data_IF_823767604134
#
_entry.id   IF_823767604134
#
_cell.length_a   1.000
_cell.length_b   1.000
_cell.length_c   1.000
_cell.angle_alpha   90.00
_cell.angle_beta   90.00
_cell.angle_gamma   90.00
#
_symmetry.space_group_name_H-M   'P 1'
#
loop_
_entity.id
_entity.type
_entity.pdbx_description
1 polymer ?
#
# COMPACT_ATOMS: atom_id res chain seq x y z
N UNK A 1 12.85 -9.79 3.23
CA UNK A 1 12.49 -10.30 2.21
C UNK A 1 13.61 -9.90 1.03
N UNK A 2 14.93 -9.08 1.03
CA UNK A 2 15.68 -8.99 0.41
C UNK A 2 16.77 -10.17 0.63
N UNK A 3 16.86 -11.34 1.59
CA UNK A 3 18.04 -12.37 1.46
C UNK A 3 16.77 -13.51 1.42
N UNK A 4 17.88 -14.23 0.12
CA UNK A 4 17.19 -15.78 -0.32
C UNK A 4 16.74 -16.68 0.84
N UNK A 5 17.62 -16.23 1.86
CA UNK A 5 17.61 -17.46 3.24
C UNK A 5 16.54 -16.77 3.85
N UNK A 6 16.25 -15.51 3.88
CA UNK A 6 15.31 -15.14 4.76
C UNK A 6 13.60 -15.61 4.09
N UNK A 7 13.35 -15.16 2.81
CA UNK A 7 12.59 -16.00 1.80
C UNK A 7 11.89 -17.48 1.91
N UNK A 8 13.23 -18.11 2.10
CA UNK A 8 13.05 -19.81 2.18
C UNK A 8 12.34 -20.26 3.28
N UNK A 9 12.59 -19.32 4.61
CA UNK A 9 12.24 -19.58 5.76
C UNK A 9 10.54 -19.05 5.84
N UNK A 10 10.00 -18.49 5.00
CA UNK A 10 8.67 -18.25 4.98
C UNK A 10 7.98 -20.17 4.14
N UNK A 11 8.71 -20.37 3.55
CA UNK A 11 7.99 -21.62 3.06
C UNK A 11 7.81 -22.67 4.33
N UNK A 12 7.66 -22.66 5.11
CA UNK A 12 6.89 -23.03 6.41
C UNK A 12 5.14 -23.54 5.54
N UNK A 13 4.69 -24.82 5.88
CA UNK A 13 3.37 -25.34 5.20
C UNK A 13 3.69 -25.04 3.62
N UNK A 14 4.43 -24.95 2.98
CA UNK A 14 4.53 -24.98 1.99
C UNK A 14 3.95 -26.39 1.07
N UNK A 15 2.84 -26.61 0.33
CA UNK A 15 2.41 -28.28 -0.22
C UNK A 15 3.45 -29.07 -0.71
N UNK A 16 3.63 -30.23 0.13
CA UNK A 16 4.22 -30.95 -0.19
C UNK A 16 4.55 -31.82 -1.57
N UNK A 17 2.76 -32.06 -2.01
CA UNK A 17 2.76 -32.13 -3.30
C UNK A 17 3.70 -31.06 -4.16
N UNK A 18 3.61 -29.74 -3.80
CA UNK A 18 3.62 -28.85 -4.83
C UNK A 18 4.70 -28.85 -6.21
N UNK A 19 4.76 -28.81 -7.50
CA UNK A 19 5.36 -29.09 -8.37
C UNK A 19 6.67 -28.51 -8.57
N UNK A 20 7.27 -27.22 -7.67
CA UNK A 20 8.04 -26.38 -7.81
C UNK A 20 8.44 -26.67 -6.22
N UNK A 21 9.92 -26.54 -6.24
CA UNK A 21 10.23 -26.61 -4.92
C UNK A 21 10.61 -25.10 -4.17
N UNK A 22 10.65 -25.07 -2.71
CA UNK A 22 10.97 -23.59 -2.21
C UNK A 22 12.03 -22.95 -2.37
N UNK A 23 13.22 -23.93 -2.47
CA UNK A 23 14.54 -23.91 -2.97
C UNK A 23 14.58 -22.84 -4.46
N UNK A 24 13.92 -23.23 -5.31
CA UNK A 24 13.63 -22.74 -6.45
C UNK A 24 13.32 -21.23 -6.64
N UNK A 25 11.91 -21.49 -5.75
CA UNK A 25 11.25 -19.97 -5.80
C UNK A 25 11.74 -19.26 -4.95
N UNK A 26 12.68 -19.61 -3.66
CA UNK A 26 13.13 -18.04 -3.10
C UNK A 26 14.68 -17.53 -4.07
N UNK A 27 15.11 -18.83 -4.92
CA UNK A 27 16.14 -18.54 -5.51
C UNK A 27 15.49 -17.41 -6.24
N UNK A 28 14.69 -17.70 -7.41
CA UNK A 28 13.60 -16.44 -7.95
C UNK A 28 12.97 -15.26 -7.13
N UNK A 29 13.62 -15.03 -6.26
CA UNK A 29 13.08 -13.60 -5.79
C UNK A 29 11.60 -14.10 -5.06
N UNK A 30 11.22 -15.07 -5.24
CA UNK A 30 9.74 -15.11 -4.40
C UNK A 30 9.64 -15.69 -2.96
N UNK A 31 8.50 -15.10 -1.73
CA UNK A 31 8.36 -16.07 -0.58
C UNK A 31 7.13 -16.19 -0.83
N UNK A 32 6.86 -17.12 0.27
CA UNK A 32 5.42 -17.51 0.40
C UNK A 32 4.14 -16.81 1.16
N UNK A 33 3.40 -16.35 0.45
CA UNK A 33 2.17 -15.74 1.30
C UNK A 33 1.18 -17.02 2.40
N UNK A 34 0.83 -17.73 1.50
CA UNK A 34 0.10 -18.49 2.36
C UNK A 34 -1.46 -17.93 1.89
N UNK A 35 -2.73 -19.26 2.44
CA UNK A 35 -2.63 -21.09 1.66
C UNK A 35 -2.55 -21.13 0.77
N UNK A 36 -2.83 -22.47 0.16
CA UNK A 36 -2.04 -22.68 -0.94
C UNK A 36 -0.64 -22.75 -1.70
N UNK A 37 -0.80 -22.55 -2.60
CA UNK A 37 1.01 -22.40 -3.59
C UNK A 37 1.18 -20.88 -3.53
N UNK A 38 0.24 -19.74 -3.30
CA UNK A 38 0.61 -18.36 -3.63
C UNK A 38 2.24 -17.92 -3.07
N UNK A 39 2.71 -17.20 -3.72
CA UNK A 39 4.11 -16.48 -3.49
C UNK A 39 4.15 -15.00 -4.38
N UNK A 40 4.92 -14.42 -3.21
CA UNK A 40 5.31 -13.04 -3.77
C UNK A 40 6.76 -12.56 -4.18
N UNK A 41 6.74 -11.84 -5.14
CA UNK A 41 8.48 -11.68 -5.79
C UNK A 41 8.96 -10.21 -4.80
N UNK A 42 10.01 -10.38 -3.87
CA UNK A 42 10.59 -8.99 -3.51
C UNK A 42 10.75 -8.25 -3.83
N UNK A 43 10.89 -7.90 -5.11
CA UNK A 43 11.38 -6.80 -6.01
C UNK A 43 9.92 -6.58 -6.58
N UNK A 44 9.59 -6.45 -7.42
CA UNK A 44 8.22 -6.17 -7.82
C UNK A 44 6.93 -6.48 -7.51
N UNK A 45 7.00 -7.30 -6.64
CA UNK A 45 5.33 -7.39 -5.45
C UNK A 45 4.53 -8.30 -5.93
N UNK A 46 4.80 -9.03 -7.62
CA UNK A 46 4.04 -9.56 -8.24
C UNK A 46 3.87 -10.98 -7.16
N UNK A 47 2.16 -11.53 -7.59
CA UNK A 47 2.30 -12.69 -6.95
C UNK A 47 2.08 -13.39 -8.23
N UNK A 48 2.38 -14.81 -8.07
CA UNK A 48 2.11 -15.99 -8.23
C UNK A 48 1.20 -17.40 -8.31
N UNK A 49 0.81 -18.14 -8.58
CA UNK A 49 0.15 -19.48 -8.02
C UNK A 49 -0.31 -20.27 -8.70
N UNK A 50 -1.05 -21.54 -8.69
CA UNK A 50 -1.25 -23.02 -9.20
C UNK A 50 -0.03 -23.02 -10.35
N UNK A 51 1.03 -23.53 -9.51
CA UNK A 51 2.08 -23.84 -10.15
C UNK A 51 1.70 -25.79 -10.85
N UNK A 52 2.74 -25.76 -11.86
CA UNK A 52 2.00 -26.98 -12.77
C UNK A 52 3.83 -27.78 -12.64
N UNK A 53 3.68 -29.05 -12.86
CA UNK A 53 4.68 -30.17 -13.50
C UNK A 53 5.61 -29.48 -14.12
N UNK A 54 6.61 -29.49 -14.00
CA UNK A 54 7.73 -28.32 -15.11
C UNK A 54 7.97 -27.09 -15.15
N UNK A 55 7.11 -26.43 -14.56
CA UNK A 55 7.54 -24.80 -14.16
C UNK A 55 8.54 -24.67 -13.89
N UNK A 56 9.23 -23.43 -14.54
CA UNK A 56 10.54 -22.69 -13.63
C UNK A 56 10.09 -21.80 -13.08
N UNK A 57 10.29 -21.70 -11.72
CA UNK A 57 10.27 -20.32 -11.55
C UNK A 57 10.65 -19.34 -11.80
N UNK A 58 11.57 -19.28 -12.28
CA UNK A 58 12.50 -18.09 -12.62
C UNK A 58 11.44 -17.89 -14.43
N UNK A 59 11.56 -18.82 -14.80
CA UNK A 59 10.90 -18.45 -16.47
C UNK A 59 9.30 -17.77 -16.19
N UNK A 60 8.99 -18.16 -15.42
CA UNK A 60 7.56 -17.91 -14.97
C UNK A 60 7.68 -16.81 -14.66
N UNK A 61 8.24 -16.11 -13.67
CA UNK A 61 8.63 -14.71 -12.92
C UNK A 61 8.55 -13.97 -14.12
N UNK A 62 9.67 -14.34 -15.26
CA UNK A 62 9.96 -13.35 -16.85
C UNK A 62 8.79 -13.34 -17.16
N UNK A 63 7.99 -14.41 -17.19
CA UNK A 63 6.98 -14.24 -18.28
C UNK A 63 5.61 -13.68 -17.94
N UNK A 64 5.49 -13.55 -16.12
CA UNK A 64 4.50 -12.96 -15.79
C UNK A 64 4.60 -11.50 -15.41
N UNK A 65 5.94 -11.22 -15.36
CA UNK A 65 6.45 -9.87 -14.79
C UNK A 65 7.82 -9.53 -15.46
N UNK A 66 7.83 -9.34 -16.99
CA UNK A 66 9.18 -9.40 -17.36
C UNK A 66 10.18 -8.18 -17.14
N UNK A 67 9.04 -7.19 -16.46
CA UNK A 67 10.20 -5.77 -15.96
C UNK A 67 10.23 -6.15 -14.74
N UNK A 68 10.80 -6.89 -14.03
CA UNK A 68 10.80 -6.72 -12.49
C UNK A 68 12.34 -6.93 -12.78
N UNK A 69 12.87 -5.89 -11.60
CA UNK A 69 14.75 -6.19 -12.25
C UNK A 69 15.10 -7.47 -11.49
N UNK A 70 14.84 -7.80 -10.91
CA UNK A 70 15.34 -9.21 -10.69
C UNK A 70 15.08 -10.23 -11.35
N UNK A 71 13.86 -10.51 -12.38
CA UNK A 71 13.40 -11.28 -13.09
C UNK A 71 14.84 -11.05 -14.36
N UNK A 72 14.62 -10.07 -14.87
CA UNK A 72 16.14 -9.29 -15.80
C UNK A 72 17.37 -9.37 -15.08
N UNK A 73 17.64 -9.94 -13.98
CA UNK A 73 18.76 -10.28 -13.53
C UNK A 73 19.42 -8.78 -13.00
N UNK A 74 18.92 -7.47 -12.88
CA UNK A 74 19.83 -6.66 -12.78
C UNK A 74 19.87 -6.52 -11.02
N UNK A 75 20.89 -5.73 -10.61
CA UNK A 75 20.74 -5.78 -9.20
C UNK A 75 19.97 -4.78 -8.28
N UNK A 76 19.17 -5.97 -8.30
CA UNK A 76 17.95 -5.42 -7.59
C UNK A 76 17.77 -5.44 -5.73
N UNK A 77 19.15 -5.76 -5.35
CA UNK A 77 19.21 -5.80 -3.64
C UNK A 77 19.01 -7.31 -3.47
N UNK A 78 19.52 -8.43 -4.03
CA UNK A 78 18.94 -9.58 -3.93
C UNK A 78 20.22 -10.21 -2.80
N UNK A 79 19.59 -10.83 -1.94
CA UNK A 79 21.12 -11.87 -1.27
C UNK A 79 21.10 -12.85 -1.20
N UNK A 80 21.98 -13.65 -2.15
CA UNK A 80 21.98 -15.15 -2.62
C UNK A 80 22.32 -15.76 -1.13
N UNK A 81 21.88 -17.11 -1.19
CA UNK A 81 22.67 -18.13 -0.58
C UNK A 81 23.79 -18.87 -0.12
N UNK A 82 25.07 -18.05 0.40
CA UNK A 82 25.73 -18.39 0.96
C UNK A 82 26.32 -19.76 0.89
N UNK A 83 27.09 -20.71 -0.47
CA UNK A 83 27.26 -21.71 -0.95
C UNK A 83 28.58 -21.89 -0.67
N UNK A 84 28.87 -22.47 0.47
CA UNK A 84 30.21 -22.88 0.58
C UNK A 84 31.11 -23.89 -0.08
N UNK A 85 31.40 -23.79 -1.27
CA UNK A 85 32.61 -24.61 -2.25
C UNK A 85 33.81 -24.11 -1.31
N UNK A 86 34.30 -25.47 -0.93
CA UNK A 86 35.44 -25.38 -1.19
C UNK A 86 35.95 -25.47 -2.74
N UNK A 87 37.09 -24.51 -3.02
CA UNK A 87 38.22 -24.89 -3.79
C UNK A 87 38.93 -23.83 -4.26
N UNK A 88 39.77 -23.24 -4.01
CA UNK A 88 41.00 -22.56 -4.24
C UNK A 88 41.07 -22.18 -5.99
N UNK A 89 41.10 -20.59 -5.37
CA UNK A 89 41.78 -19.86 -6.86
C UNK A 89 42.55 -18.89 -5.72
N UNK A 90 44.00 -18.31 -6.82
CA UNK A 90 44.55 -18.24 -6.11
C UNK A 90 44.53 -16.70 -5.56
N UNK A 91 45.59 -16.57 -4.70
CA UNK A 91 45.67 -15.45 -3.84
C UNK A 91 46.29 -13.89 -4.46
N UNK A 92 45.62 -13.21 -5.47
CA UNK A 92 45.86 -11.96 -5.97
C UNK A 92 44.48 -11.31 -6.60
N UNK A 93 44.15 -10.37 -5.37
CA UNK A 93 43.39 -8.97 -6.36
C UNK A 93 42.59 -8.42 -5.18
N UNK A 94 43.50 -8.14 -3.56
CA UNK A 94 43.40 -7.08 -2.96
C UNK A 94 43.72 -5.89 -3.26
N UNK A 95 44.51 -5.28 -4.23
CA UNK A 95 44.42 -3.76 -5.04
C UNK A 95 44.18 -3.44 -5.61
N UNK A 96 42.74 -3.42 -6.09
CA UNK A 96 42.05 -2.71 -6.87
C UNK A 96 40.98 -2.09 -6.33
N UNK A 97 41.13 -1.99 -4.93
CA UNK A 97 39.75 -1.45 -4.10
C UNK A 97 40.23 -0.29 -4.04
N UNK A 98 41.04 0.86 -4.40
CA UNK A 98 41.02 1.78 -4.61
C UNK A 98 41.65 3.15 -5.61
N UNK A 99 40.71 3.89 -5.37
CA UNK A 99 40.95 4.98 -7.08
C UNK A 99 40.02 3.99 -8.15
N UNK A 100 38.73 5.14 -8.17
CA UNK A 100 38.67 6.68 -8.24
C UNK A 100 36.71 5.98 -8.61
N UNK A 101 36.04 7.60 -7.85
CA UNK A 101 35.85 8.90 -7.80
C UNK A 101 34.76 9.04 -7.07
N UNK A 102 34.74 10.11 -5.97
CA UNK A 102 32.92 10.86 -6.02
C UNK A 102 32.37 11.13 -7.51
N UNK A 103 31.05 10.39 -7.83
CA UNK A 103 29.71 11.34 -8.42
C UNK A 103 29.09 10.29 -8.42
N UNK A 104 27.76 10.22 -7.90
CA UNK A 104 26.57 9.67 -8.33
C UNK A 104 25.72 10.28 -7.31
N UNK A 105 25.61 11.84 -7.64
CA UNK A 105 24.75 12.39 -7.05
C UNK A 105 23.52 12.12 -8.26
N UNK A 106 22.48 11.29 -8.05
CA UNK A 106 21.08 11.57 -8.70
C UNK A 106 20.22 9.82 -8.59
N UNK A 107 19.26 10.16 -7.53
CA UNK A 107 18.21 11.02 -6.99
C UNK A 107 17.63 10.55 -5.85
N UNK A 108 18.12 11.56 -4.74
CA UNK A 108 17.25 11.78 -3.24
C UNK A 108 16.68 13.15 -3.53
N UNK A 109 15.17 12.68 -3.34
CA UNK A 109 14.66 14.15 -2.72
C UNK A 109 13.71 15.10 -3.88
N UNK A 110 13.68 14.41 -5.19
CA UNK A 110 12.67 15.39 -6.21
C UNK A 110 11.44 14.55 -6.12
N UNK A 111 10.44 15.42 -5.87
CA UNK A 111 8.84 14.81 -5.61
C UNK A 111 8.77 14.31 -7.35
N UNK A 112 7.71 13.32 -7.75
CA UNK A 112 7.44 12.71 -8.98
C UNK A 112 6.50 14.08 -9.22
N UNK A 113 5.97 14.60 -8.84
CA UNK A 113 4.94 15.84 -9.68
C UNK A 113 5.44 17.29 -9.30
N UNK A 114 6.76 17.24 -9.23
CA UNK A 114 7.28 19.39 -8.58
C UNK A 114 6.15 20.34 -9.30
N UNK A 115 5.13 19.71 -10.38
CA UNK A 115 4.34 20.92 -10.52
C UNK A 115 3.32 21.19 -9.41
N UNK A 116 3.09 19.79 -8.86
CA UNK A 116 2.04 20.23 -7.44
C UNK A 116 2.64 20.11 -6.29
N UNK A 117 3.73 20.41 -6.12
CA UNK A 117 4.47 21.02 -4.93
C UNK A 117 4.06 22.17 -3.99
N UNK A 118 3.38 23.35 -4.79
CA UNK A 118 2.72 23.84 -4.10
C UNK A 118 1.63 23.52 -3.45
N UNK A 119 0.69 23.35 -2.26
CA UNK A 119 -0.55 23.59 -1.82
C UNK A 119 -1.71 24.10 -2.85
N UNK A 120 -2.01 25.32 -3.23
CA UNK A 120 -2.88 25.80 -4.09
C UNK A 120 -3.30 24.74 -5.44
N UNK A 121 -1.48 24.64 -5.87
CA UNK A 121 -1.74 23.62 -7.34
C UNK A 121 -2.66 22.35 -6.88
N UNK A 122 -2.08 21.90 -5.48
CA UNK A 122 -2.90 20.45 -5.27
C UNK A 122 -4.48 21.20 -5.28
N UNK A 123 -4.86 22.17 -4.27
CA UNK A 123 -6.13 22.69 -3.83
C UNK A 123 -7.17 23.06 -5.08
N UNK A 124 -6.57 23.23 -6.06
CA UNK A 124 -7.56 23.48 -8.04
C UNK A 124 -7.96 22.27 -8.00
N UNK A 125 -7.21 20.98 -7.72
CA UNK A 125 -7.45 19.95 -8.55
C UNK A 125 -9.18 19.34 -7.83
N UNK A 126 -8.83 19.72 -6.72
CA UNK A 126 -10.28 19.17 -6.22
C UNK A 126 -11.68 20.48 -6.51
N UNK A 127 -11.85 21.13 -7.76
CA UNK A 127 -13.19 21.73 -8.65
C UNK A 127 -13.85 20.49 -8.82
N UNK A 128 -14.14 19.33 -8.71
CA UNK A 128 -14.97 18.23 -8.36
C UNK A 128 -14.74 17.48 -7.73
N UNK A 129 -14.32 17.33 -6.43
CA UNK A 129 -14.60 16.74 -5.46
C UNK A 129 -15.82 15.84 -5.03
N UNK A 130 -15.92 14.94 -5.04
CA UNK A 130 -17.24 14.36 -4.43
C UNK A 130 -17.99 14.90 -2.99
N UNK A 131 -19.32 15.22 -2.99
CA UNK A 131 -19.97 15.80 -2.07
C UNK A 131 -20.10 14.79 -1.06
N UNK A 132 -20.47 13.86 -1.55
CA UNK A 132 -20.77 12.47 -0.01
C UNK A 132 -18.78 12.06 0.35
N UNK A 133 -17.71 12.46 -0.15
CA UNK A 133 -16.68 12.32 0.19
C UNK A 133 -16.88 13.11 1.94
N UNK A 134 -16.32 12.35 3.06
CA UNK A 134 -15.95 12.77 4.13
C UNK A 134 -15.36 13.81 4.23
N UNK A 135 -14.55 13.86 3.65
CA UNK A 135 -12.93 14.76 4.25
C UNK A 135 -12.68 15.68 3.05
N UNK A 136 -12.35 16.11 3.55
CA UNK A 136 -12.07 18.10 3.02
C UNK A 136 -11.23 18.12 2.17
N UNK A 137 -11.22 18.76 0.77
CA UNK A 137 -10.30 18.68 0.02
C UNK A 137 -8.68 19.82 0.52
N UNK A 138 -9.32 20.33 1.31
CA UNK A 138 -7.87 21.42 1.85
C UNK A 138 -7.28 20.20 2.96
N UNK A 139 -7.64 19.41 4.10
CA UNK A 139 -7.03 18.36 4.17
C UNK A 139 -6.18 17.85 3.25
N UNK A 140 -6.40 17.14 2.66
CA UNK A 140 -5.77 16.08 1.82
C UNK A 140 -4.79 17.25 0.83
N UNK A 141 -4.94 18.47 0.25
CA UNK A 141 -4.27 19.05 -0.26
C UNK A 141 -3.13 19.66 1.25
N UNK A 142 -3.15 19.68 2.05
CA UNK A 142 -2.23 20.25 2.64
C UNK A 142 -1.55 18.96 2.99
N UNK A 143 -1.62 17.59 3.12
CA UNK A 143 -1.28 16.12 3.08
C UNK A 143 -0.64 15.67 2.23
N UNK A 144 -0.31 16.78 0.97
CA UNK A 144 0.46 16.37 0.21
C UNK A 144 -0.63 15.51 -0.82
N UNK A 145 -1.73 15.58 -0.77
CA UNK A 145 -2.42 14.64 -1.84
C UNK A 145 -3.19 16.08 -2.71
N UNK A 146 -2.98 15.70 -4.68
CA UNK A 146 -4.10 15.86 -5.20
C UNK A 146 -5.32 15.15 -5.72
N UNK A 147 -6.38 15.68 -6.02
CA UNK A 147 -7.46 15.22 -6.89
C UNK A 147 -7.07 14.24 -8.33
N UNK A 148 -7.27 12.99 -8.54
CA UNK A 148 -7.04 12.33 -9.64
C UNK A 148 -8.33 12.86 -10.60
N UNK A 149 -9.16 13.87 -9.85
CA UNK A 149 -10.37 14.16 -10.84
C UNK A 149 -11.47 12.72 -11.30
N UNK A 150 -11.28 11.36 -10.26
CA UNK A 150 -12.43 10.48 -10.51
C UNK A 150 -12.86 9.60 -8.90
N UNK A 151 -13.67 9.29 -8.50
CA UNK A 151 -14.26 9.12 -7.13
C UNK A 151 -13.10 10.12 -5.83
N UNK A 152 -13.15 9.51 -4.88
CA UNK A 152 -12.51 10.07 -3.89
C UNK A 152 -10.99 9.76 -4.61
N UNK A 153 -10.10 9.40 -5.41
CA UNK A 153 -9.12 8.79 -5.24
C UNK A 153 -8.07 10.48 -5.34
N UNK A 154 -6.80 9.95 -4.93
CA UNK A 154 -6.15 11.15 -4.46
C UNK A 154 -4.95 10.40 -4.73
N UNK A 155 -4.09 11.48 -4.69
CA UNK A 155 -2.08 10.98 -5.11
C UNK A 155 -1.53 12.04 -4.40
N UNK A 156 -0.61 11.88 -3.74
CA UNK A 156 0.70 12.15 -3.07
C UNK A 156 1.72 12.92 -4.19
N UNK A 157 1.71 13.76 -4.65
CA UNK A 157 2.64 14.49 -5.05
C UNK A 157 4.59 14.26 -5.20
N UNK A 158 5.14 13.76 -4.02
CA UNK A 158 6.17 13.44 -3.73
C UNK A 158 6.21 11.68 -4.03
N UNK A 159 5.53 11.47 -3.56
CA UNK A 159 5.99 9.87 -3.37
C UNK A 159 4.66 8.71 -4.13
N UNK A 160 4.22 9.57 -5.38
CA UNK A 160 3.26 9.09 -5.97
C UNK A 160 2.36 7.68 -4.96
N UNK A 161 1.82 7.66 -3.96
CA UNK A 161 1.47 7.02 -3.56
C UNK A 161 -0.02 7.36 -3.57
N UNK A 162 -1.30 6.33 -3.95
CA UNK A 162 -2.42 6.89 -4.06
C UNK A 162 -3.07 6.59 -3.01
N UNK A 163 -4.46 7.18 -2.70
CA UNK A 163 -5.66 6.49 -1.43
C UNK A 163 -6.67 6.92 -2.09
N UNK A 164 -7.74 5.78 -1.96
CA UNK A 164 -9.16 6.40 -2.09
C UNK A 164 -9.57 5.22 -0.83
N UNK A 165 -11.36 5.41 -1.02
CA UNK A 165 -11.96 4.93 0.14
C UNK A 165 -12.29 5.61 1.20
N UNK A 166 -12.58 6.76 1.29
CA UNK A 166 -12.66 8.11 2.30
C UNK A 166 -13.49 7.88 3.18
N UNK A 167 -12.98 7.04 4.44
CA UNK A 167 -14.50 7.13 5.59
C UNK A 167 -14.61 8.06 6.11
N UNK A 168 -15.47 8.34 7.09
CA UNK A 168 -16.36 9.27 8.10
C UNK A 168 -15.46 9.09 9.42
N UNK A 169 -14.02 10.68 9.64
CA UNK A 169 -13.39 10.24 10.26
C UNK A 169 -11.62 10.38 10.05
N UNK A 170 -11.67 9.58 8.81
CA UNK A 170 -9.97 9.45 8.42
C UNK A 170 -8.93 10.49 8.19
N UNK A 171 -8.24 10.67 8.89
CA UNK A 171 -7.20 11.70 8.83
C UNK A 171 -6.08 11.17 7.74
N UNK A 172 -6.13 12.19 6.64
CA UNK A 172 -4.92 11.98 5.34
C UNK A 172 -3.73 12.34 5.64
N UNK A 173 -3.71 12.38 7.17
CA UNK A 173 -1.77 12.59 7.02
C UNK A 173 -1.56 11.00 8.11
N UNK A 174 -2.19 11.00 8.57
CA UNK A 174 -2.37 9.49 9.51
C UNK A 174 -2.89 8.69 8.03
N UNK A 175 -3.56 8.23 7.11
CA UNK A 175 -3.37 6.82 6.59
C UNK A 175 -2.28 7.27 5.07
N UNK A 176 -1.60 9.00 5.03
CA UNK A 176 -0.38 8.86 4.22
C UNK A 176 1.24 8.36 5.15
N UNK A 177 0.95 8.31 6.57
CA UNK A 177 2.45 7.31 7.37
C UNK A 177 1.54 5.99 7.36
N UNK A 178 0.19 5.30 7.69
CA UNK A 178 0.28 4.15 7.36
C UNK A 178 0.76 3.39 5.86
N UNK A 179 0.26 3.98 5.10
CA UNK A 179 0.65 3.06 3.76
C UNK A 179 1.90 4.30 3.28
N UNK A 180 2.35 4.63 3.18
CA UNK A 180 3.78 5.24 2.97
C UNK A 180 4.41 5.96 3.54
N UNK A 181 5.41 5.07 4.61
CA UNK A 181 5.49 5.71 5.85
C UNK A 181 7.16 6.17 5.39
N UNK A 182 7.61 6.00 4.29
CA UNK A 182 9.02 6.63 3.37
C UNK A 182 8.67 8.00 2.54
N UNK A 183 7.74 8.38 2.23
CA UNK A 183 7.37 9.65 1.99
C UNK A 183 8.37 10.72 2.72
N UNK A 184 9.22 11.38 1.73
CA UNK A 184 9.98 12.22 2.32
C UNK A 184 9.57 13.66 2.80
N UNK A 185 8.99 14.27 2.10
CA UNK A 185 7.54 15.22 1.98
C UNK A 185 6.99 14.84 3.73
N UNK A 186 6.29 13.79 3.65
CA UNK A 186 5.49 13.25 4.73
C UNK A 186 6.69 13.73 6.14
N UNK A 187 7.76 12.81 5.92
CA UNK A 187 8.80 12.90 6.89
C UNK A 187 9.00 14.15 7.00
N UNK A 188 9.40 15.46 6.27
CA UNK A 188 9.60 16.66 6.36
C UNK A 188 8.71 17.59 7.29
N UNK A 189 7.41 17.19 6.90
CA UNK A 189 6.23 17.78 7.31
C UNK A 189 5.78 17.50 8.88
N UNK A 190 5.30 16.51 8.83
CA UNK A 190 5.43 15.55 10.26
C UNK A 190 6.43 15.21 11.34
N UNK A 191 7.42 15.03 10.77
CA UNK A 191 8.62 14.90 11.77
C UNK A 191 8.92 13.23 11.36
N UNK A 192 10.01 12.53 11.79
CA UNK A 192 10.11 11.25 12.31
C UNK A 192 9.55 10.78 13.80
N UNK A 193 8.95 11.50 14.64
CA UNK A 193 8.03 11.29 15.45
C UNK A 193 6.40 11.22 15.97
N UNK A 194 5.83 11.27 14.55
CA UNK A 194 4.74 11.07 14.31
C UNK A 194 4.08 10.16 14.06
N UNK A 195 5.19 8.74 13.31
CA UNK A 195 5.05 7.58 12.26
C UNK A 195 4.67 6.17 13.28
N UNK A 196 5.37 6.78 14.51
CA UNK A 196 5.56 5.65 15.38
C UNK A 196 4.59 5.33 16.40
N UNK A 197 3.10 6.55 16.77
CA UNK A 197 2.11 6.29 17.34
C UNK A 197 1.01 5.40 16.97
N UNK A 198 1.15 5.20 15.58
CA UNK A 198 0.10 4.50 14.93
C UNK A 198 0.29 2.97 14.47
N UNK A 199 1.14 2.63 14.27
CA UNK A 199 1.38 0.81 14.11
C UNK A 199 1.19 0.21 15.03
N UNK A 200 1.08 0.54 16.40
CA UNK A 200 1.10 -0.35 17.44
C UNK A 200 2.09 -1.52 17.59
N UNK A 201 3.52 -1.64 17.43
CA UNK A 201 4.50 -2.36 17.32
C UNK A 201 5.36 -1.77 18.96
N UNK A 202 4.84 -2.61 20.34
CA UNK A 202 5.79 -2.76 21.00
C UNK A 202 6.49 -4.00 20.77
N UNK A 203 7.94 -3.39 21.45
CA UNK A 203 8.57 -4.28 21.96
C UNK A 203 10.40 -4.23 20.86
N UNK A 204 11.71 -3.42 20.85
CA UNK A 204 12.30 -3.85 21.80
C UNK A 204 13.14 -2.39 21.25
N UNK A 205 13.49 -1.48 22.65
CA UNK A 205 14.75 -0.52 22.33
C UNK A 205 14.72 0.27 23.60
N UNK A 206 14.84 -0.49 25.00
CA UNK A 206 15.12 -0.24 25.98
C UNK A 206 17.21 0.66 25.86
N UNK A 207 17.34 1.88 26.05
CA UNK A 207 18.45 2.40 26.86
C UNK A 207 18.11 4.07 26.50
N UNK A 208 18.08 4.30 27.28
CA UNK A 208 18.36 5.77 27.85
C UNK A 208 17.91 7.73 26.57
N UNK A 209 16.54 7.49 27.31
CA UNK A 209 15.83 8.91 27.47
C UNK A 209 15.38 9.73 28.72
N UNK A 210 15.82 10.28 29.49
CA UNK A 210 15.19 10.94 30.84
C UNK A 210 13.80 11.44 30.42
N UNK A 211 12.81 10.88 31.67
CA UNK A 211 11.15 11.70 31.13
C UNK A 211 11.23 12.92 31.25
N UNK A 212 10.06 13.22 30.66
CA UNK A 212 9.69 14.51 29.72
C UNK A 212 9.48 15.31 31.81
N UNK A 213 9.67 16.95 31.46
CA UNK A 213 9.24 17.48 32.35
C UNK A 213 7.96 17.35 32.57
N UNK A 214 7.22 17.80 33.51
CA UNK A 214 5.61 17.63 33.75
C UNK A 214 4.69 19.07 32.95
N UNK A 215 3.73 18.80 32.44
CA UNK A 215 3.39 19.98 32.29
C UNK A 215 2.59 21.22 32.84
N UNK A 216 2.44 22.44 32.54
CA UNK A 216 1.97 23.71 33.52
C UNK A 216 0.58 23.22 33.97
N UNK A 217 0.57 23.78 34.86
CA UNK A 217 -0.49 24.15 35.45
C UNK A 217 -1.82 24.73 34.57
N UNK A 218 -2.74 23.97 34.24
CA UNK A 218 -3.80 24.71 33.56
C UNK A 218 -4.17 26.32 34.20
N UNK A 219 -4.69 26.81 33.06
CA UNK A 219 -5.55 28.24 33.32
C UNK A 219 -6.57 28.19 34.05
N UNK A 220 -6.83 29.00 35.18
CA UNK A 220 -7.98 29.31 36.14
C UNK A 220 -9.46 29.22 35.11
N UNK A 221 -10.64 28.36 35.52
CA UNK A 221 -11.41 28.89 35.13
C UNK A 221 -12.51 29.98 35.08
N UNK A 222 -12.78 30.83 33.65
CA UNK A 222 -13.81 31.93 34.03
C UNK A 222 -15.30 32.23 35.15
N UNK A 223 -15.20 33.04 35.73
CA UNK A 223 -16.06 33.10 36.50
C UNK A 223 -17.59 32.85 35.93
N UNK A 224 -18.64 31.89 37.11
CA UNK A 224 -19.56 31.67 36.58
C UNK A 224 -20.97 33.02 36.11
N UNK A 225 -21.68 32.13 35.74
CA UNK A 225 -22.74 33.05 35.39
C UNK A 225 -23.65 33.62 36.37
N UNK A 226 -24.72 35.09 36.57
CA UNK A 226 -25.50 35.26 37.62
C UNK A 226 -26.69 34.23 38.01
N UNK A 227 -27.00 33.43 38.80
CA UNK A 227 -28.19 32.51 38.93
C UNK A 227 -29.49 33.13 38.86
N UNK A 228 -30.49 32.41 37.64
CA UNK A 228 -31.88 32.58 37.51
C UNK A 228 -32.56 32.29 39.08
N UNK A 229 -33.72 33.46 38.85
CA UNK A 229 -34.13 33.17 40.01
C UNK A 229 -35.34 31.59 39.80
N UNK A 230 -35.35 31.52 41.50
CA UNK A 230 -36.24 30.58 41.51
C UNK A 230 -37.57 30.16 41.79
N UNK A 231 -38.35 28.98 41.59
CA UNK A 231 -39.73 28.68 41.44
C UNK A 231 -39.81 26.79 41.42
N UNK A 232 -40.48 26.33 41.81
CA UNK A 232 -40.28 24.93 43.21
C UNK A 232 -40.59 23.77 42.17
N UNK A 233 -40.25 22.71 42.99
CA UNK A 233 -40.34 21.42 42.55
C UNK A 233 -41.75 20.29 42.34
N UNK A 234 -42.54 19.19 41.53
CA UNK A 234 -42.87 18.56 41.48
C UNK A 234 -41.68 16.55 41.72
N UNK A 235 -41.70 16.17 42.19
CA UNK A 235 -41.49 14.78 42.54
C UNK A 235 -41.48 13.79 41.87
N UNK A 236 -41.01 12.76 41.92
CA UNK A 236 -40.15 11.47 40.56
C UNK A 236 -41.17 10.37 40.86
N UNK A 237 -40.95 9.55 39.89
CA UNK A 237 -40.85 8.13 40.16
C UNK A 237 -39.70 6.98 39.90
N UNK A 238 -39.12 6.28 40.45
CA UNK A 238 -37.99 5.65 40.41
C UNK A 238 -38.17 4.38 39.65
N UNK A 239 -36.78 3.90 39.31
CA UNK A 239 -36.41 2.88 38.47
C UNK A 239 -35.66 2.13 39.16
N UNK A 240 -35.82 0.46 39.38
CA UNK A 240 -35.34 -0.56 40.61
C UNK A 240 -34.83 -1.18 39.61
N UNK A 241 -33.77 -2.06 39.82
CA UNK A 241 -32.34 -2.78 39.44
C UNK A 241 -32.82 -4.39 38.98
N UNK A 242 -31.82 -4.81 38.58
CA UNK A 242 -31.65 -6.63 38.02
C UNK A 242 -32.08 -6.89 36.63
N UNK A 243 -31.58 -8.42 36.18
CA UNK A 243 -30.52 -8.66 36.02
C UNK A 243 -30.82 -9.87 34.96
N UNK A 244 -29.67 -9.87 34.09
CA UNK A 244 -29.20 -11.14 33.40
C UNK A 244 -29.75 -12.51 32.56
N UNK A 245 -29.08 -12.80 31.97
CA UNK A 245 -29.89 -13.90 30.77
C UNK A 245 -29.23 -13.77 29.19
N UNK A 246 -28.16 -14.35 29.13
CA UNK A 246 -27.44 -15.74 27.99
C UNK A 246 -27.98 -15.78 26.78
N UNK A 247 -26.44 -16.23 25.85
CA UNK A 247 -26.00 -15.83 24.74
C UNK A 247 -26.60 -17.35 23.94
N UNK A 248 -27.47 -16.28 22.53
CA UNK A 248 -27.30 -17.33 21.38
C UNK A 248 -26.51 -16.85 20.19
N UNK A 249 -25.05 -17.66 19.56
CA UNK A 249 -25.09 -17.18 18.30
C UNK A 249 -25.79 -18.09 17.34
N UNK A 250 -25.33 -17.12 16.17
CA UNK A 250 -26.81 -17.70 15.45
C UNK A 250 -25.65 -16.94 13.62
N UNK A 251 -24.98 -17.89 12.93
CA UNK A 251 -24.11 -17.31 11.72
C UNK A 251 -24.47 -16.66 10.78
N UNK A 252 -24.74 -15.94 10.08
CA UNK A 252 -25.29 -15.30 9.13
C UNK A 252 -24.78 -15.47 7.69
N UNK A 253 -26.32 -16.09 6.58
CA UNK A 253 -26.13 -16.59 5.71
C UNK A 253 -26.30 -14.54 5.34
N UNK A 254 -24.94 -14.77 4.30
CA UNK A 254 -24.76 -12.79 3.59
C UNK A 254 -23.26 -13.15 2.66
N UNK A 255 -21.94 -14.11 3.08
CA UNK A 255 -21.12 -13.88 2.60
C UNK A 255 -21.15 -13.73 1.02
N UNK A 256 -22.37 -15.18 0.06
CA UNK A 256 -21.91 -15.13 -1.53
C UNK A 256 -22.01 -13.94 -1.86
N UNK A 257 -23.38 -12.89 -1.92
CA UNK A 257 -23.42 -11.42 -2.23
C UNK A 257 -22.85 -10.54 -2.20
N UNK A 258 -21.60 -10.43 -1.64
CA UNK A 258 -20.23 -9.27 -1.16
C UNK A 258 -19.58 -10.37 -2.39
N UNK A 259 -19.14 -11.61 -2.52
CA UNK A 259 -18.15 -11.85 -3.26
C UNK A 259 -18.53 -11.75 -4.75
N UNK A 260 -20.01 -12.10 -5.27
CA UNK A 260 -20.50 -11.71 -6.17
C UNK A 260 -20.21 -10.49 -7.01
N UNK A 261 -20.48 -9.15 -6.04
CA UNK A 261 -19.91 -8.17 -6.48
C UNK A 261 -19.01 -7.95 -6.67
N UNK A 262 -17.93 -8.33 -5.51
CA UNK A 262 -16.10 -8.10 -5.63
C UNK A 262 -15.63 -8.62 -7.47
N UNK A 263 -16.17 -9.86 -7.39
CA UNK A 263 -16.14 -10.56 -8.66
C UNK A 263 -16.31 -10.06 -9.81
N UNK A 264 -17.49 -9.58 -9.94
CA UNK A 264 -18.67 -8.46 -10.97
C UNK A 264 -17.49 -6.77 -11.11
N UNK A 265 -17.36 -6.44 -9.47
CA UNK A 265 -16.41 -5.04 -10.03
C UNK A 265 -15.07 -5.14 -10.71
N UNK A 266 -14.20 -6.60 -10.84
CA UNK A 266 -12.93 -6.90 -10.76
C UNK A 266 -13.05 -7.17 -11.92
N UNK A 267 -14.10 -7.10 -13.31
CA UNK A 267 -14.24 -7.62 -14.72
C UNK A 267 -15.06 -6.00 -15.15
N UNK A 268 -15.08 -5.66 -14.48
CA UNK A 268 -16.13 -3.47 -14.98
C UNK A 268 -14.84 -3.07 -15.30
N UNK A 269 -14.94 -2.31 -16.34
CA UNK A 269 -14.36 -1.54 -17.14
C UNK A 269 -14.08 -0.02 -16.06
N UNK A 270 -12.82 0.06 -15.66
CA UNK A 270 -12.60 0.93 -14.56
C UNK A 270 -12.12 2.27 -15.24
N UNK A 271 -12.79 2.63 -16.59
CA UNK A 271 -12.99 3.95 -16.87
C UNK A 271 -14.49 4.74 -16.66
N UNK A 272 -15.75 3.62 -17.42
CA UNK A 272 -16.96 4.29 -17.67
C UNK A 272 -17.88 3.03 -16.40
N UNK A 273 -17.03 2.19 -15.82
CA UNK A 273 -17.55 2.01 -14.64
C UNK A 273 -19.08 1.03 -15.10
N UNK A 274 -19.31 0.43 -16.40
CA UNK A 274 -20.34 0.49 -16.72
C UNK A 274 -20.45 -0.89 -17.69
N UNK A 275 -19.74 -0.93 -18.70
CA UNK A 275 -19.29 -2.23 -19.64
C UNK A 275 -18.41 -2.66 -18.65
N UNK A 276 -18.10 -4.47 -19.69
CA UNK A 276 -17.29 -5.12 -19.02
C UNK A 276 -15.77 -4.92 -19.76
N UNK A 277 -14.58 -5.16 -19.29
CA UNK A 277 -13.46 -5.37 -19.74
C UNK A 277 -13.06 -5.86 -20.63
N UNK A 278 -12.61 -5.65 -21.63
CA UNK A 278 -12.49 -6.46 -22.84
C UNK A 278 -11.32 -5.57 -23.74
N UNK A 279 -10.60 -4.93 -23.42
CA UNK A 279 -9.81 -4.28 -24.00
C UNK A 279 -8.06 -4.20 -22.93
N UNK A 280 -6.98 -4.87 -23.91
CA UNK A 280 -5.35 -5.10 -23.13
C UNK A 280 -4.96 -3.98 -23.89
N UNK A 281 -4.71 -3.42 -22.91
CA UNK A 281 -3.37 -2.45 -23.55
C UNK A 281 -2.16 -2.59 -24.34
N UNK A 282 -1.26 -2.45 -25.18
CA UNK A 282 0.12 -2.65 -25.19
C UNK A 282 1.01 -1.51 -25.22
N UNK A 283 2.20 -1.68 -24.53
CA UNK A 283 2.86 -2.97 -24.31
C UNK A 283 2.77 -3.78 -22.48
N UNK A 284 1.91 -3.12 -21.79
CA UNK A 284 1.85 -3.21 -20.61
C UNK A 284 0.50 -4.72 -19.98
N UNK A 285 -0.31 -4.39 -20.76
CA UNK A 285 -0.65 -6.03 -21.10
C UNK A 285 -2.14 -5.91 -19.81
N UNK A 286 -2.39 -4.81 -19.50
CA UNK A 286 -3.36 -4.83 -18.57
C UNK A 286 -4.75 -4.49 -19.20
N UNK A 287 -5.86 -5.52 -18.75
CA UNK A 287 -7.07 -5.46 -19.31
C UNK A 287 -8.12 -4.79 -18.52
N UNK A 288 -8.04 -3.87 -18.46
CA UNK A 288 -8.98 -2.59 -17.21
C UNK A 288 -10.01 -1.97 -17.89
N UNK A 289 -10.26 -1.76 -19.17
CA UNK A 289 -10.85 -0.80 -19.69
C UNK A 289 -12.43 -1.74 -21.19
N UNK A 290 -12.90 -1.14 -21.14
CA UNK A 290 -14.09 -1.23 -22.43
C UNK A 290 -13.79 -1.10 -24.16
N UNK A 291 -13.68 -1.14 -24.62
CA UNK A 291 -13.74 -1.15 -26.37
C UNK A 291 -14.34 0.44 -26.41
N UNK A 292 -15.14 0.69 -25.23
CA UNK A 292 -15.13 2.40 -26.09
C UNK A 292 -14.72 3.25 -25.27
N UNK A 293 -14.19 3.27 -23.75
CA UNK A 293 -13.16 3.79 -23.40
C UNK A 293 -11.60 3.32 -23.31
N UNK A 294 -11.14 2.62 -24.59
CA UNK A 294 -9.86 2.21 -24.53
C UNK A 294 -10.03 3.49 -25.72
N UNK A 295 -10.44 4.46 -26.58
CA UNK A 295 -9.51 4.84 -28.02
C UNK A 295 -9.62 5.90 -27.11
N UNK A 296 -9.89 6.23 -26.21
CA UNK A 296 -9.72 7.91 -25.18
C UNK A 296 -8.29 8.13 -24.80
N UNK A 297 -7.77 6.90 -24.51
CA UNK A 297 -7.06 6.49 -23.35
C UNK A 297 -5.38 6.51 -23.85
N UNK A 298 -4.47 7.43 -23.84
CA UNK A 298 -2.96 7.37 -24.15
C UNK A 298 -1.85 6.99 -23.59
N UNK A 299 -2.76 6.76 -22.05
CA UNK A 299 -1.93 5.93 -20.84
C UNK A 299 -2.83 4.71 -20.30
N UNK A 300 -2.05 3.59 -19.72
CA UNK A 300 -2.96 2.82 -19.08
C UNK A 300 -3.42 2.88 -17.82
N UNK A 301 -4.70 3.12 -17.63
CA UNK A 301 -5.05 3.06 -15.79
C UNK A 301 -4.20 2.64 -15.05
N UNK A 302 -3.71 1.36 -14.86
CA UNK A 302 -3.30 0.42 -13.72
C UNK A 302 -2.24 0.92 -13.76
N UNK A 303 -0.79 1.11 -14.33
CA UNK A 303 0.42 1.07 -14.52
C UNK A 303 1.31 2.09 -15.27
N UNK A 304 0.14 3.01 -15.92
CA UNK A 304 0.60 4.34 -16.67
C UNK A 304 0.97 4.51 -17.62
N UNK A 305 1.91 3.15 -17.96
CA UNK A 305 2.50 2.94 -19.66
C UNK A 305 1.62 3.62 -20.97
N UNK A 306 2.38 4.08 -21.39
CA UNK A 306 1.97 4.76 -22.99
C UNK A 306 1.47 3.83 -23.66
N UNK A 307 0.27 4.11 -23.98
CA UNK A 307 -0.67 3.14 -24.67
C UNK A 307 -0.07 3.31 -26.37
N UNK A 308 0.83 1.77 -27.14
CA UNK A 308 1.12 2.21 -28.28
C UNK A 308 0.32 0.94 -28.88
N UNK A 309 -0.66 0.53 -28.69
CA UNK A 309 -1.92 0.17 -28.87
C UNK A 309 -2.33 -1.06 -28.19
N UNK A 310 -4.05 -1.41 -28.72
CA UNK A 310 -4.86 -2.16 -28.02
C UNK A 310 -5.44 -3.32 -28.56
N UNK A 311 -5.49 -4.20 -27.92
CA UNK A 311 -6.26 -5.90 -28.49
C UNK A 311 -7.32 -5.79 -27.74
N UNK A 312 -8.30 -6.38 -28.55
CA UNK A 312 -9.42 -6.71 -27.81
C UNK A 312 -9.74 -8.61 -27.07
N UNK A 313 -9.97 -8.38 -26.03
CA UNK A 313 -10.14 -9.94 -25.18
C UNK A 313 -11.57 -10.31 -25.62
N UNK A 314 -11.26 -11.78 -25.30
CA UNK A 314 -12.94 -12.62 -25.23
C UNK A 314 -13.00 -13.35 -24.30
N UNK A 315 -13.40 -12.97 -23.49
CA UNK A 315 -13.72 -13.57 -22.09
C UNK A 315 -14.76 -14.64 -22.14
N UNK A 316 -14.32 -16.18 -22.15
CA UNK A 316 -15.26 -17.31 -22.21
C UNK A 316 -15.99 -17.62 -20.77
#
# INVERSE_FOLDING_TARGET
MRAEAERLRTFDGWPADAPVTPGELAKAGFFFLGPGDKVQCFCCAGVLRCWVRGDSPAAEHRRHFPACGHALGRAAGDVPLRVGSSDSVDGQLLSQLQRMTMDDQGAAGHAVYPEMEAEDSRLTTFHNWPTEASVQPDVLARAGFFYTGHGDNVKCFHCDGGLRNWEPGDDPWQEHAKWFPRCEFLIQERGRVHLYALTGLQLVAGLLLPPPPPPPPPPPPPPPPPPPHSFPPLSPPRCGRRSGGVVGHAVPRGADGELLRQLQEERTCKVCMDKLVSIVFIPCGHLVVCGDCAASLRHCPICRAVIRGSVRAFMS
#
